data_IF_213839350251
#
_entry.id   IF_213839350251
#
_cell.length_a   1.000
_cell.length_b   1.000
_cell.length_c   1.000
_cell.angle_alpha   90.00
_cell.angle_beta   90.00
_cell.angle_gamma   90.00
#
_symmetry.space_group_name_H-M   'P 1'
#
loop_
_entity.id
_entity.type
_entity.pdbx_description
1 polymer ?
#
# COMPACT_ATOMS: atom_id res chain seq x y z
N UNK A 1 7.02 -3.59 -23.16
CA UNK A 1 6.00 -4.50 -21.90
C UNK A 1 7.89 -5.39 -22.07
N UNK A 2 8.75 -5.47 -20.90
CA UNK A 2 9.97 -6.14 -20.67
C UNK A 2 9.27 -7.23 -20.84
N UNK A 3 10.01 -8.29 -21.66
CA UNK A 3 9.84 -9.74 -21.54
C UNK A 3 9.65 -10.65 -20.25
N UNK A 4 10.26 -10.44 -19.72
CA UNK A 4 10.43 -10.78 -18.27
C UNK A 4 9.05 -10.50 -17.19
N UNK A 5 8.86 -9.68 -17.41
CA UNK A 5 7.35 -8.93 -16.37
C UNK A 5 6.05 -9.59 -17.08
N UNK A 6 5.80 -9.83 -18.58
CA UNK A 6 5.36 -10.62 -19.50
C UNK A 6 5.08 -12.34 -18.78
N UNK A 7 6.39 -12.92 -18.41
CA UNK A 7 5.91 -14.13 -18.26
C UNK A 7 5.59 -14.20 -16.81
N UNK A 8 5.64 -13.11 -15.80
CA UNK A 8 5.07 -13.21 -14.35
C UNK A 8 3.52 -13.68 -14.46
N UNK A 9 2.74 -13.07 -15.45
CA UNK A 9 1.21 -13.22 -16.11
C UNK A 9 0.95 -14.61 -15.89
N UNK A 10 1.81 -15.16 -17.01
CA UNK A 10 1.91 -16.89 -16.75
C UNK A 10 1.55 -17.63 -15.31
N UNK A 11 2.09 -16.95 -14.41
CA UNK A 11 2.44 -17.55 -13.48
C UNK A 11 0.82 -18.36 -12.55
N UNK A 12 0.99 -19.05 -11.59
CA UNK A 12 -0.29 -19.41 -10.73
C UNK A 12 -0.31 -17.70 -9.70
N UNK A 13 -1.85 -17.71 -9.59
CA UNK A 13 -1.51 -16.50 -8.24
C UNK A 13 -0.92 -16.66 -7.17
N UNK A 14 -0.61 -18.07 -6.53
CA UNK A 14 0.50 -18.25 -5.43
C UNK A 14 1.35 -17.51 -5.55
N UNK A 15 2.22 -18.09 -6.99
CA UNK A 15 3.58 -17.57 -7.12
C UNK A 15 3.69 -15.92 -7.62
N UNK A 16 2.93 -15.71 -8.06
CA UNK A 16 2.29 -14.07 -8.36
C UNK A 16 2.17 -13.35 -6.66
N UNK A 17 1.72 -14.02 -6.04
CA UNK A 17 1.79 -13.16 -4.64
C UNK A 17 3.28 -13.19 -3.87
N UNK A 18 3.72 -14.86 -4.06
CA UNK A 18 5.57 -14.57 -3.54
C UNK A 18 6.71 -13.46 -4.67
N UNK A 19 5.59 -13.53 -5.88
CA UNK A 19 6.76 -12.54 -6.13
C UNK A 19 6.92 -11.02 -5.71
N UNK A 20 5.31 -10.87 -5.74
CA UNK A 20 5.53 -10.09 -5.19
C UNK A 20 6.12 -9.14 -3.66
N UNK A 21 5.69 -10.35 -2.88
CA UNK A 21 6.04 -10.45 -1.66
C UNK A 21 7.68 -10.18 -1.48
N UNK A 22 8.07 -11.15 -2.13
CA UNK A 22 9.86 -11.06 -2.56
C UNK A 22 10.34 -9.45 -2.73
N UNK A 23 9.46 -9.11 -3.70
CA UNK A 23 9.88 -7.68 -4.62
C UNK A 23 9.39 -6.98 -3.18
N UNK A 24 8.81 -6.65 -2.55
CA UNK A 24 8.31 -5.68 -1.53
C UNK A 24 9.30 -5.86 -0.02
N UNK A 25 9.71 -7.29 -0.20
CA UNK A 25 10.95 -7.04 0.61
C UNK A 25 12.05 -6.61 0.40
N UNK A 26 12.40 -6.30 -0.75
CA UNK A 26 13.74 -6.19 -1.50
C UNK A 26 13.80 -4.20 -1.54
N UNK A 27 12.77 -3.58 -1.64
CA UNK A 27 12.19 -2.28 -1.41
C UNK A 27 12.39 -1.99 -0.02
N UNK A 28 11.74 -2.43 1.11
CA UNK A 28 11.88 -2.55 2.53
C UNK A 28 13.44 -2.55 3.60
N UNK A 29 14.59 -3.42 2.42
CA UNK A 29 15.77 -3.52 2.69
C UNK A 29 16.48 -2.15 2.08
N UNK A 30 16.02 -1.86 1.23
CA UNK A 30 16.77 -0.55 0.58
C UNK A 30 16.54 0.99 0.81
N UNK A 31 15.88 1.51 2.26
CA UNK A 31 15.44 2.63 2.60
C UNK A 31 15.81 3.97 2.10
N UNK A 32 17.37 3.62 1.74
CA UNK A 32 18.08 4.59 1.62
C UNK A 32 18.15 4.94 0.26
N UNK A 33 17.46 3.95 -0.52
CA UNK A 33 16.93 4.16 -2.37
C UNK A 33 16.14 5.46 -2.48
N UNK A 34 15.20 5.33 -1.48
CA UNK A 34 14.17 6.47 -0.89
C UNK A 34 14.23 7.94 -0.66
N UNK A 35 14.61 8.97 -1.64
CA UNK A 35 14.51 10.27 -1.73
C UNK A 35 13.25 10.97 -1.55
N UNK A 36 12.88 11.24 0.05
CA UNK A 36 11.91 12.21 0.00
C UNK A 36 12.22 13.61 -0.05
N UNK A 37 11.24 14.54 -0.81
CA UNK A 37 11.25 15.62 -1.37
C UNK A 37 11.08 16.12 0.74
N UNK A 38 11.65 17.36 1.05
CA UNK A 38 11.34 18.10 2.31
C UNK A 38 9.65 18.26 2.15
N UNK A 39 9.16 18.35 1.64
CA UNK A 39 7.47 18.83 1.57
C UNK A 39 7.00 17.36 1.74
N UNK A 40 7.42 16.53 1.09
CA UNK A 40 6.88 14.95 1.82
C UNK A 40 7.22 14.57 3.21
N UNK A 41 8.56 15.13 3.53
CA UNK A 41 8.79 14.69 4.89
C UNK A 41 8.11 15.47 5.84
N UNK A 42 7.55 17.06 5.40
CA UNK A 42 6.58 17.95 6.19
C UNK A 42 5.20 17.14 6.51
N UNK A 43 4.77 16.67 5.37
CA UNK A 43 3.45 16.48 5.71
C UNK A 43 3.08 14.48 6.50
N UNK A 44 4.15 14.25 6.12
CA UNK A 44 4.64 12.87 7.37
C UNK A 44 4.42 13.19 8.43
N UNK A 45 5.52 14.03 8.70
CA UNK A 45 5.54 14.55 10.38
C UNK A 45 3.99 14.95 10.65
N UNK A 46 3.38 15.79 9.98
CA UNK A 46 2.28 16.45 10.28
C UNK A 46 0.85 15.56 10.51
N UNK A 47 1.08 14.64 9.46
CA UNK A 47 -0.03 13.56 10.09
C UNK A 47 0.56 12.42 11.12
N UNK A 48 1.49 12.00 11.07
CA UNK A 48 2.30 11.40 12.74
C UNK A 48 1.90 11.73 13.83
N UNK A 49 2.09 13.35 13.41
CA UNK A 49 1.74 14.06 15.20
C UNK A 49 -0.12 14.41 15.02
N UNK A 50 -0.92 14.24 14.00
CA UNK A 50 -2.31 14.36 13.74
C UNK A 50 -2.63 13.11 14.72
N UNK A 51 -1.92 12.02 13.93
CA UNK A 51 -2.36 10.32 14.90
C UNK A 51 -1.88 10.71 16.30
N UNK A 52 -0.85 11.12 16.63
CA UNK A 52 -0.41 11.04 18.20
C UNK A 52 -1.77 11.40 18.62
N UNK A 53 -1.87 13.00 18.47
CA UNK A 53 -2.93 13.52 19.08
C UNK A 53 -4.18 12.88 19.31
N UNK A 54 -4.48 12.17 18.04
CA UNK A 54 -5.82 11.89 17.72
C UNK A 54 -5.64 9.92 17.51
N UNK A 55 -4.99 8.91 18.43
CA UNK A 55 -4.94 7.50 17.89
C UNK A 55 -6.28 7.12 17.18
N UNK A 56 -7.81 7.77 17.88
CA UNK A 56 -9.02 7.03 17.57
C UNK A 56 -9.62 7.14 16.18
N UNK A 57 -8.66 8.76 15.25
CA UNK A 57 -9.17 9.07 13.90
C UNK A 57 -9.25 8.01 12.86
N UNK A 58 -8.38 6.81 12.89
CA UNK A 58 -8.80 5.47 12.14
C UNK A 58 -9.62 4.97 12.44
N UNK A 59 -9.81 4.75 11.30
CA UNK A 59 -11.25 3.05 11.02
C UNK A 59 -10.62 1.98 11.03
N UNK A 60 -11.12 1.19 11.76
CA UNK A 60 -10.96 -0.07 11.39
C UNK A 60 -10.58 -0.51 10.26
N UNK A 61 -10.01 -1.76 9.39
CA UNK A 61 -9.64 -2.21 8.68
C UNK A 61 -10.90 -2.72 7.88
N UNK A 62 -11.80 -3.87 9.03
CA UNK A 62 -13.32 -4.35 8.55
C UNK A 62 -14.05 -3.58 8.16
N UNK A 63 -14.05 -2.69 9.29
CA UNK A 63 -14.99 -1.30 8.87
C UNK A 63 -14.87 -0.98 7.60
N UNK A 64 -13.86 -0.10 7.43
CA UNK A 64 -13.25 0.41 5.88
C UNK A 64 -14.26 -0.45 4.80
N UNK A 65 -13.59 -2.09 4.70
CA UNK A 65 -13.75 -2.92 4.27
C UNK A 65 -15.25 -2.88 3.93
N UNK A 66 -16.05 -3.03 4.53
CA UNK A 66 -17.59 -2.94 4.84
C UNK A 66 -18.01 -1.94 4.12
N UNK A 67 -17.64 -0.89 4.75
CA UNK A 67 -18.37 0.79 3.70
C UNK A 67 -18.01 0.80 2.20
N UNK A 68 -16.43 0.52 1.68
CA UNK A 68 -16.61 0.05 0.37
C UNK A 68 -17.37 -1.19 -0.23
N UNK A 69 -17.34 -2.45 0.25
CA UNK A 69 -18.28 -3.14 -0.64
C UNK A 69 -19.61 -2.74 -0.51
N UNK A 70 -20.01 -1.68 0.48
CA UNK A 70 -22.14 -1.13 0.63
C UNK A 70 -21.55 -0.37 -0.53
N UNK A 71 -21.31 0.15 -0.98
CA UNK A 71 -20.81 1.96 -1.72
C UNK A 71 -20.79 1.16 -2.96
N UNK A 72 -20.39 0.22 -3.38
CA UNK A 72 -20.20 -0.33 -5.06
C UNK A 72 -21.68 -1.30 -5.36
N UNK A 73 -22.89 -1.43 -4.47
CA UNK A 73 -23.85 -1.87 -4.35
C UNK A 73 -25.35 -0.87 -4.63
N UNK A 74 -24.58 0.92 -4.50
CA UNK A 74 -25.59 1.46 -5.15
C UNK A 74 -25.50 2.38 -6.47
N UNK A 75 -24.80 1.99 -7.28
CA UNK A 75 -23.90 2.62 -9.14
C UNK A 75 -24.01 1.22 -9.71
N UNK A 76 -25.50 0.24 -9.77
CA UNK A 76 -25.81 -0.67 -11.00
C UNK A 76 -27.10 -0.29 -10.79
#
# INVERSE_FOLDING_TARGET
>A
MNAQVAEIFDLSVAERIQIVEDIWDSISNAPEELTLSETEKLELDKRLESYKQNPNEGIEWETLKKNLSQTKRVTK
#
